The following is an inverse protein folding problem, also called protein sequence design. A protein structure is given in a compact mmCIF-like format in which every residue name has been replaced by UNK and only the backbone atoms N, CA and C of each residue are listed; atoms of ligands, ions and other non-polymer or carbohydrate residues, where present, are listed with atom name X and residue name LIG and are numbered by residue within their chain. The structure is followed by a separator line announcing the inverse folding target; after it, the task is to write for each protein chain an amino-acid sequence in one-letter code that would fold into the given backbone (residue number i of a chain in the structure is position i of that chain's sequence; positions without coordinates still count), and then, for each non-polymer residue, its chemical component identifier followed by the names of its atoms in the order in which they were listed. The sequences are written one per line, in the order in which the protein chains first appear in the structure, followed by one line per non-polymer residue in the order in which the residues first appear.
data_IF_210566813498
#
_entry.id   IF_210566813498
#
_cell.length_a   1.000
_cell.length_b   1.000
_cell.length_c   1.000
_cell.angle_alpha   90.00
_cell.angle_beta   90.00
_cell.angle_gamma   90.00
#
_symmetry.space_group_name_H-M   'P 1'
#
loop_
_entity.id
_entity.type
_entity.pdbx_description
1 polymer ?
#
# COMPACT_ATOMS: atom_id res chain seq x y z
N UNK A 1 -8.64 35.17 -25.85
CA UNK A 1 -8.05 34.12 -25.62
C UNK A 1 -8.48 33.64 -23.72
N UNK A 2 -9.12 32.93 -23.35
CA UNK A 2 -9.87 32.32 -21.88
C UNK A 2 -8.53 31.22 -21.69
N UNK A 3 -7.83 32.00 -20.32
CA UNK A 3 -7.19 31.07 -20.08
C UNK A 3 -7.71 30.01 -19.29
N UNK A 4 -7.93 28.81 -19.61
CA UNK A 4 -8.72 27.78 -18.88
C UNK A 4 -7.93 27.44 -17.54
N UNK A 5 -8.84 28.22 -16.60
CA UNK A 5 -8.13 27.94 -15.28
C UNK A 5 -8.37 26.11 -14.91
N UNK A 6 -6.90 25.89 -14.58
CA UNK A 6 -6.63 24.45 -13.97
C UNK A 6 -7.48 24.27 -13.04
N UNK A 7 -8.13 22.87 -13.06
CA UNK A 7 -9.06 22.36 -12.24
C UNK A 7 -8.01 22.06 -10.84
N UNK A 8 -8.54 22.35 -9.54
CA UNK A 8 -7.02 21.91 -8.53
C UNK A 8 -8.57 20.71 -7.32
N UNK A 9 -7.92 19.75 -7.63
CA UNK A 9 -8.47 18.46 -6.42
C UNK A 9 -7.81 18.75 -5.48
N UNK A 10 -8.63 19.00 -4.04
CA UNK A 10 -8.26 19.45 -3.29
C UNK A 10 -9.07 18.78 -2.02
N UNK A 11 -9.71 17.48 -1.91
CA UNK A 11 -10.57 16.74 -1.05
C UNK A 11 -10.56 15.24 -1.88
N UNK A 12 -10.61 14.49 -0.58
CA UNK A 12 -10.42 12.90 -1.36
C UNK A 12 -12.07 12.09 -0.38
N UNK A 13 -12.68 11.50 -1.16
CA UNK A 13 -13.78 11.18 -0.43
C UNK A 13 -13.38 9.61 -0.87
N UNK A 14 -13.78 8.38 0.43
CA UNK A 14 -14.30 7.28 -0.15
C UNK A 14 -14.68 6.61 -1.19
N UNK A 15 -14.37 5.51 -1.38
CA UNK A 15 -14.93 4.27 -2.86
C UNK A 15 -16.29 4.89 -2.81
N UNK A 16 -16.71 5.05 -4.32
CA UNK A 16 -17.99 4.86 -4.47
C UNK A 16 -18.75 4.89 -6.00
N UNK A 17 -18.81 3.38 -6.37
CA UNK A 17 -19.12 2.80 -7.52
C UNK A 17 -20.48 3.41 -8.21
N UNK A 18 -20.88 3.87 -7.43
CA UNK A 18 -22.61 4.79 -7.89
C UNK A 18 -22.32 6.50 -8.17
N UNK A 19 -21.38 7.02 -7.59
CA UNK A 19 -20.92 7.73 -7.86
C UNK A 19 -20.60 8.33 -9.45
N UNK A 20 -21.49 9.63 -9.51
CA UNK A 20 -21.38 10.40 -10.96
C UNK A 20 -19.73 10.97 -10.68
N UNK A 21 -18.93 10.99 -12.17
CA UNK A 21 -17.63 11.56 -11.68
C UNK A 21 -17.37 11.76 -13.60
N UNK A 22 -16.29 12.77 -13.35
CA UNK A 22 -16.50 13.56 -14.38
C UNK A 22 -14.95 12.56 -15.74
N UNK A 23 -14.62 11.93 -14.86
CA UNK A 23 -13.42 11.39 -15.37
C UNK A 23 -12.74 10.55 -14.54
N UNK A 24 -12.21 9.27 -14.90
CA UNK A 24 -11.41 8.34 -14.71
C UNK A 24 -9.27 8.57 -14.55
N UNK A 25 -8.75 8.78 -13.36
CA UNK A 25 -7.58 9.97 -13.34
C UNK A 25 -6.99 8.08 -12.86
N UNK A 26 -5.94 7.67 -13.65
CA UNK A 26 -5.11 6.25 -13.94
C UNK A 26 -3.49 7.04 -13.55
N UNK A 27 -3.24 6.03 -11.98
CA UNK A 27 -2.48 6.72 -11.45
C UNK A 27 -1.70 5.16 -10.91
N UNK A 28 -0.15 5.24 -11.00
CA UNK A 28 0.25 4.09 -10.82
C UNK A 28 0.94 4.27 -9.08
N UNK A 29 1.36 3.33 -8.72
CA UNK A 29 1.45 3.12 -6.79
C UNK A 29 2.21 4.81 -6.13
N UNK A 30 3.31 4.99 -6.78
CA UNK A 30 4.35 6.44 -6.88
C UNK A 30 3.16 7.48 -7.04
N UNK A 31 2.52 7.67 -8.20
CA UNK A 31 2.05 8.75 -8.23
C UNK A 31 0.57 8.69 -6.75
N UNK A 32 0.16 7.82 -6.70
CA UNK A 32 -1.32 7.53 -5.49
C UNK A 32 -0.45 8.17 -3.86
N UNK A 33 0.40 8.14 -4.19
CA UNK A 33 1.33 8.62 -2.66
C UNK A 33 2.17 10.04 -3.04
N UNK A 34 1.45 10.40 -3.98
CA UNK A 34 1.42 12.07 -3.74
C UNK A 34 0.45 12.78 -3.84
N UNK A 35 0.85 13.74 -2.39
CA UNK A 35 -0.37 14.84 -2.34
C UNK A 35 -0.18 16.31 -3.23
N UNK A 36 0.48 16.35 -3.71
CA UNK A 36 0.94 17.32 -4.73
C UNK A 36 1.72 16.94 -5.92
N UNK A 37 0.70 17.18 -6.92
CA UNK A 37 1.20 17.18 -8.07
C UNK A 37 0.09 17.78 -9.57
N UNK A 38 0.66 17.44 -10.60
CA UNK A 38 -0.08 17.78 -12.13
C UNK A 38 0.14 16.32 -12.19
N UNK A 39 -1.20 16.25 -12.61
CA UNK A 39 -1.48 15.03 -13.44
C UNK A 39 -2.54 15.16 -14.74
N UNK A 40 -2.23 14.38 -15.99
CA UNK A 40 -2.66 14.59 -16.98
C UNK A 40 -3.59 13.62 -17.39
N UNK A 41 -5.60 13.48 -17.51
CA UNK A 41 -6.33 12.76 -17.83
C UNK A 41 -5.72 12.56 -19.84
N UNK A 42 -6.47 10.69 -19.80
CA UNK A 42 -6.72 10.38 -20.86
C UNK A 42 -7.30 11.44 -22.09
N UNK A 43 -8.00 12.24 -22.03
CA UNK A 43 -8.35 13.50 -22.94
C UNK A 43 -7.80 14.69 -22.96
N UNK A 44 -6.33 14.28 -22.45
CA UNK A 44 -5.25 15.52 -22.61
C UNK A 44 -5.79 16.78 -21.70
N UNK A 45 -6.33 16.52 -20.56
CA UNK A 45 -6.52 17.78 -19.77
C UNK A 45 -5.68 17.81 -18.56
N UNK A 46 -5.37 19.11 -18.15
CA UNK A 46 -4.33 19.10 -17.17
C UNK A 46 -5.55 19.50 -15.74
N UNK A 47 -4.80 18.23 -14.35
CA UNK A 47 -5.39 18.74 -13.04
C UNK A 47 -4.23 18.81 -12.31
N UNK A 48 -4.56 20.38 -11.06
CA UNK A 48 -3.61 19.84 -9.94
C UNK A 48 -4.30 18.98 -8.95
N UNK A 49 -3.91 17.96 -8.29
CA UNK A 49 -3.98 17.58 -7.21
C UNK A 49 -3.31 18.27 -6.12
N UNK A 50 -3.67 18.48 -5.09
CA UNK A 50 -3.25 19.35 -3.85
C UNK A 50 -4.08 19.46 -2.47
N UNK A 51 -4.04 17.98 -1.85
CA UNK A 51 -4.11 17.62 -0.59
C UNK A 51 -3.76 18.00 0.06
N UNK A 52 -4.52 18.56 1.24
CA UNK A 52 -3.72 18.94 3.00
C UNK A 52 -3.07 17.77 3.04
N UNK A 53 -3.83 16.84 3.75
CA UNK A 53 -3.54 15.76 3.88
C UNK A 53 -3.40 14.52 3.05
N UNK A 54 -2.57 12.94 3.41
CA UNK A 54 -2.40 12.40 2.14
C UNK A 54 -1.21 10.93 3.33
N UNK A 55 -2.48 10.72 4.24
CA UNK A 55 -2.02 9.74 5.49
C UNK A 55 -1.37 8.46 4.93
N UNK A 56 -2.40 8.29 3.76
CA UNK A 56 -2.11 6.71 2.93
C UNK A 56 -2.22 7.25 1.33
N UNK A 57 -2.12 5.91 0.82
CA UNK A 57 -2.02 6.57 -0.82
C UNK A 57 -3.48 6.53 -1.19
N UNK A 58 -3.49 7.00 -2.45
CA UNK A 58 -4.68 7.05 -2.95
C UNK A 58 -4.76 5.54 -3.01
N UNK A 59 -6.38 4.92 -2.63
CA UNK A 59 -6.70 3.71 -3.13
C UNK A 59 -7.34 3.68 -4.98
N UNK A 60 -7.65 2.71 -5.60
CA UNK A 60 -8.40 2.25 -6.62
C UNK A 60 -10.01 2.61 -6.19
N UNK A 61 -10.43 3.58 -7.00
CA UNK A 61 -12.06 3.39 -6.56
C UNK A 61 -12.49 4.90 -5.95
N UNK A 62 -11.03 5.24 -5.04
CA UNK A 62 -11.28 6.54 -4.64
C UNK A 62 -11.97 7.64 -5.24
N UNK A 63 -12.67 8.92 -4.51
CA UNK A 63 -12.49 10.16 -5.40
C UNK A 63 -11.91 11.61 -4.69
N UNK A 64 -11.56 12.30 -6.02
CA UNK A 64 -10.94 13.67 -5.72
C UNK A 64 -11.67 14.41 -6.22
N UNK A 65 -11.87 15.76 -5.43
CA UNK A 65 -13.06 16.76 -5.91
C UNK A 65 -12.23 17.89 -5.70
N UNK A 66 -13.03 18.87 -6.71
CA UNK A 66 -12.36 19.91 -6.97
C UNK A 66 -13.51 20.96 -7.03
N UNK A 67 -13.55 21.92 -6.99
CA UNK A 67 -14.65 23.16 -7.28
C UNK A 67 -15.99 22.77 -8.56
N UNK A 68 -15.20 22.23 -9.28
CA UNK A 68 -16.59 22.19 -10.21
C UNK A 68 -15.74 20.93 -11.03
N UNK A 69 -14.75 20.34 -10.85
CA UNK A 69 -14.30 19.05 -10.94
C UNK A 69 -14.12 17.39 -10.10
N UNK A 70 -15.07 16.30 -10.56
CA UNK A 70 -14.83 14.95 -10.04
C UNK A 70 -14.06 14.07 -10.69
N UNK A 71 -12.71 13.24 -10.13
CA UNK A 71 -12.47 12.42 -11.12
C UNK A 71 -12.19 10.54 -10.29
N UNK A 72 -12.44 9.67 -10.46
CA UNK A 72 -12.35 8.44 -10.21
C UNK A 72 -10.98 7.99 -10.12
N UNK A 73 -10.04 8.08 -9.11
CA UNK A 73 -8.51 7.48 -9.24
C UNK A 73 -8.89 6.04 -9.92
N UNK A 74 -7.89 5.36 -10.48
CA UNK A 74 -8.19 3.83 -10.92
C UNK A 74 -6.18 3.78 -10.42
N UNK A 75 -6.12 2.72 -9.75
CA UNK A 75 -4.56 2.38 -9.67
C UNK A 75 -4.33 1.56 -11.15
N UNK A 76 -3.22 2.14 -11.97
CA UNK A 76 -2.68 1.81 -13.05
C UNK A 76 -2.08 0.24 -13.13
N UNK A 77 -2.33 -0.49 -13.99
CA UNK A 77 -1.32 -1.79 -14.27
C UNK A 77 0.54 -1.21 -14.11
N UNK A 78 0.99 -1.81 -13.50
CA UNK A 78 2.33 -1.79 -13.76
C UNK A 78 3.30 -2.94 -13.55
N UNK A 79 3.96 -3.12 -14.77
CA UNK A 79 5.15 -4.41 -14.34
C UNK A 79 5.90 -4.56 -13.29
N UNK A 80 5.42 -5.89 -12.92
CA UNK A 80 5.99 -6.31 -11.75
C UNK A 80 5.67 -7.88 -11.75
N UNK A 81 7.48 -8.63 -10.85
CA UNK A 81 7.12 -9.77 -10.90
C UNK A 81 6.40 -10.67 -9.79
N UNK A 82 5.53 -11.31 -10.08
CA UNK A 82 4.61 -12.25 -9.34
C UNK A 82 5.15 -13.53 -8.75
N UNK A 83 5.39 -14.12 -7.72
CA UNK A 83 6.16 -15.17 -7.33
C UNK A 83 5.11 -15.51 -6.46
N UNK A 84 4.89 -17.22 -7.37
CA UNK A 84 4.25 -17.91 -6.38
C UNK A 84 4.52 -19.38 -5.81
N UNK A 85 3.74 -20.09 -4.98
CA UNK A 85 5.02 -21.22 -4.28
C UNK A 85 4.12 -21.67 -3.31
N UNK A 86 4.91 -22.89 -2.04
CA UNK A 86 4.19 -22.96 -0.84
C UNK A 86 4.82 -21.81 0.14
N UNK A 87 3.29 -21.75 1.03
CA UNK A 87 3.94 -20.50 2.10
C UNK A 87 4.73 -20.44 2.61
N UNK A 88 5.65 -21.64 2.83
CA UNK A 88 7.24 -21.31 3.61
C UNK A 88 7.75 -20.48 2.83
N UNK A 89 8.12 -20.94 1.39
CA UNK A 89 8.68 -20.63 0.32
C UNK A 89 8.63 -18.87 0.36
N UNK A 90 7.21 -18.50 0.42
CA UNK A 90 6.28 -17.24 -0.10
C UNK A 90 6.72 -16.45 1.24
N UNK A 91 6.77 -17.35 2.56
CA UNK A 91 7.20 -16.55 3.85
C UNK A 91 8.65 -16.04 3.70
N UNK A 92 9.63 -16.83 2.97
CA UNK A 92 10.86 -16.40 3.00
C UNK A 92 11.12 -15.75 2.07
N UNK A 93 10.13 -15.33 0.97
CA UNK A 93 10.66 -14.44 0.08
C UNK A 93 9.75 -13.02 0.11
N UNK A 94 8.85 -12.86 0.81
CA UNK A 94 8.31 -11.84 2.07
C UNK A 94 9.41 -10.84 3.17
N UNK A 95 10.22 -12.42 3.80
CA UNK A 95 11.40 -12.09 4.33
C UNK A 95 12.35 -10.90 3.72
N UNK A 96 12.93 -11.61 2.78
CA UNK A 96 13.88 -11.29 2.11
C UNK A 96 14.03 -9.94 0.96
N UNK A 97 12.51 -9.74 0.93
CA UNK A 97 12.02 -8.83 -0.09
C UNK A 97 12.14 -7.80 0.68
N UNK A 98 11.47 -7.52 2.30
CA UNK A 98 11.28 -6.85 3.58
C UNK A 98 13.18 -6.05 3.68
N UNK A 99 13.61 -7.26 4.19
CA UNK A 99 15.11 -6.74 4.31
C UNK A 99 15.87 -5.96 3.56
N UNK A 100 15.13 -6.04 1.97
CA UNK A 100 16.08 -5.30 1.06
C UNK A 100 15.76 -3.63 0.63
N UNK A 101 14.06 -3.05 1.58
CA UNK A 101 13.29 -2.46 1.53
C UNK A 101 12.61 -1.98 0.13
N UNK A 102 12.34 -3.56 -0.63
CA UNK A 102 11.64 -3.63 -1.51
C UNK A 102 9.97 -3.70 -1.07
N UNK A 103 8.85 -2.91 -1.85
CA UNK A 103 7.88 -2.71 -2.37
C UNK A 103 7.41 -4.43 -2.23
N UNK A 104 6.51 -4.53 -1.73
CA UNK A 104 5.63 -5.92 -1.66
C UNK A 104 4.38 -6.12 -1.24
N UNK A 105 3.62 -6.26 -1.98
CA UNK A 105 2.20 -6.70 -1.92
C UNK A 105 2.40 -7.83 -2.04
N UNK A 106 1.46 -8.70 -0.86
CA UNK A 106 1.01 -9.42 -0.22
C UNK A 106 -0.27 -10.12 -0.95
N UNK A 107 -0.49 -11.10 -1.70
CA UNK A 107 -2.05 -11.55 -1.97
C UNK A 107 -2.10 -13.17 -1.59
N UNK A 108 -3.04 -13.83 -1.99
CA UNK A 108 -3.78 -15.21 -1.54
C UNK A 108 -2.68 -15.96 -2.87
N UNK A 109 -1.74 -16.59 -1.61
CA UNK A 109 -1.00 -17.48 -2.85
C UNK A 109 -0.01 -16.99 -3.52
N UNK A 110 0.07 -15.33 -3.54
CA UNK A 110 1.75 -14.63 -4.12
C UNK A 110 1.80 -13.80 -3.68
N UNK A 111 3.43 -13.15 -3.71
CA UNK A 111 3.97 -12.19 -3.67
C UNK A 111 4.12 -11.34 -4.79
N UNK A 112 3.83 -10.09 -4.93
CA UNK A 112 4.48 -8.73 -6.40
C UNK A 112 5.27 -7.60 -6.12
N UNK A 113 6.34 -7.63 -6.78
CA UNK A 113 6.79 -6.52 -6.31
C UNK A 113 7.44 -5.86 -7.81
N UNK A 114 7.82 -4.91 -7.86
CA UNK A 114 8.36 -4.13 -9.02
C UNK A 114 9.28 -5.22 -9.49
N UNK A 115 9.40 -4.79 -10.99
CA UNK A 115 10.48 -5.51 -12.14
C UNK A 115 11.60 -4.85 -11.76
N UNK A 116 12.37 -5.94 -11.33
CA UNK A 116 13.73 -6.05 -10.76
C UNK A 116 14.95 -7.14 -11.12
N UNK A 117 16.27 -6.79 -11.87
CA UNK A 117 17.04 -7.88 -12.43
C UNK A 117 17.56 -8.45 -11.37
N UNK A 118 17.70 -7.79 -10.06
CA UNK A 118 18.27 -8.70 -8.49
C UNK A 118 17.11 -9.07 -7.78
N UNK A 119 15.84 -9.19 -7.80
CA UNK A 119 14.55 -9.89 -7.44
C UNK A 119 14.25 -10.96 -7.75
N UNK A 120 14.10 -11.22 -9.07
CA UNK A 120 13.83 -12.32 -9.61
C UNK A 120 14.19 -13.23 -9.30
N UNK A 121 15.22 -13.39 -9.98
CA UNK A 121 16.53 -14.36 -9.76
C UNK A 121 16.89 -14.91 -7.87
N UNK A 122 16.62 -13.49 -7.15
CA UNK A 122 16.38 -14.66 -5.62
C UNK A 122 14.99 -14.94 -5.33
N UNK A 123 14.15 -14.90 -5.96
CA UNK A 123 12.92 -15.29 -5.69
C UNK A 123 12.89 -16.65 -5.99
N UNK A 124 13.56 -17.17 -7.16
CA UNK A 124 13.84 -18.57 -7.79
C UNK A 124 14.60 -19.27 -6.81
N UNK A 125 15.39 -18.42 -6.40
CA UNK A 125 16.50 -19.62 -5.78
C UNK A 125 15.85 -19.35 -4.36
N UNK A 126 15.18 -18.93 -3.69
CA UNK A 126 14.43 -19.34 -2.65
C UNK A 126 13.25 -20.38 -3.01
N UNK A 127 13.14 -20.62 -4.28
CA UNK A 127 11.99 -22.18 -4.37
C UNK A 127 10.67 -21.52 -4.64
N UNK A 128 10.28 -20.34 -5.32
CA UNK A 128 9.25 -19.83 -5.98
C UNK A 128 9.30 -19.47 -7.82
N UNK A 129 8.07 -19.75 -7.83
CA UNK A 129 7.77 -19.40 -9.16
C UNK A 129 7.80 -18.24 -9.99
N UNK A 130 8.35 -17.57 -10.82
CA UNK A 130 8.56 -16.19 -10.82
C UNK A 130 7.95 -16.21 -12.30
N UNK A 131 6.87 -14.55 -12.91
CA UNK A 131 6.65 -14.55 -13.86
C UNK A 131 6.51 -12.75 -13.93
N UNK A 132 6.75 -11.82 -15.36
CA UNK A 132 6.39 -10.72 -15.50
C UNK A 132 4.76 -10.80 -15.36
N UNK A 133 3.83 -9.65 -14.56
CA UNK A 133 2.73 -9.31 -14.73
C UNK A 133 2.72 -7.36 -15.15
N UNK A 134 1.59 -7.84 -15.62
CA UNK A 134 0.84 -6.17 -16.04
C UNK A 134 -0.26 -6.02 -14.76
N UNK A 135 0.01 -5.44 -13.42
CA UNK A 135 -1.18 -5.76 -13.02
C UNK A 135 -1.20 -4.37 -11.51
N UNK A 136 -2.26 -3.83 -11.86
CA UNK A 136 -2.53 -2.91 -10.66
C UNK A 136 -1.37 -3.42 -8.93
N UNK A 137 -0.60 -2.13 -8.39
CA UNK A 137 0.18 -2.65 -7.39
C UNK A 137 -0.33 -2.02 -6.21
N UNK A 138 -0.68 -2.55 -4.75
CA UNK A 138 -0.77 -2.20 -3.60
C UNK A 138 -0.19 -2.96 -2.53
N UNK A 139 1.20 -2.03 -2.37
CA UNK A 139 2.08 -2.89 -1.78
C UNK A 139 1.73 -2.59 -0.39
N UNK A 140 2.21 -3.75 0.91
CA UNK A 140 2.05 -3.32 2.68
C UNK A 140 2.54 -2.26 2.84
N UNK A 141 1.95 -1.15 3.51
CA UNK A 141 2.38 -0.29 4.36
C UNK A 141 3.66 -0.42 5.35
N UNK A 142 4.10 0.49 5.57
CA UNK A 142 5.25 -0.16 6.83
C UNK A 142 4.16 -0.27 8.36
N UNK A 143 4.35 -1.02 8.82
CA UNK A 143 3.78 -1.73 10.09
C UNK A 143 3.57 0.29 11.03
N UNK A 144 4.34 0.89 10.93
CA UNK A 144 3.84 1.98 11.70
C UNK A 144 3.29 3.33 10.87
N UNK A 145 2.24 3.10 9.43
CA UNK A 145 1.85 3.80 8.76
C UNK A 145 0.06 3.89 9.52
N UNK A 146 -0.54 3.00 10.46
CA UNK A 146 -1.72 3.09 10.77
C UNK A 146 -1.64 3.85 11.67
N UNK A 147 -1.05 4.30 12.92
CA UNK A 147 -1.34 4.98 13.93
C UNK A 147 -1.18 6.49 13.74
N UNK A 148 -1.77 7.20 12.82
CA UNK A 148 -2.73 8.52 13.00
C UNK A 148 -3.71 9.42 13.73
N UNK A 149 -3.41 8.37 15.15
CA UNK A 149 -4.63 8.57 16.76
C UNK A 149 -3.45 9.32 17.51
N UNK A 150 -3.66 10.40 17.77
CA UNK A 150 -3.16 11.54 18.44
C UNK A 150 -2.53 11.27 20.01
N UNK A 151 -1.11 11.10 19.74
CA UNK A 151 -0.35 11.56 20.84
C UNK A 151 0.05 13.03 20.81
N UNK A 152 -0.55 13.47 21.04
CA UNK A 152 -0.03 15.24 21.97
C UNK A 152 1.34 14.97 22.43
N UNK A 153 2.49 15.07 22.06
CA UNK A 153 3.77 15.10 22.73
C UNK A 153 4.26 16.22 23.55
N UNK A 154 3.46 16.51 24.92
CA UNK A 154 4.32 17.35 25.90
C UNK A 154 5.67 17.20 25.98
N UNK A 155 6.16 17.90 25.72
CA UNK A 155 7.53 18.27 25.70
C UNK A 155 7.98 19.09 27.20
N UNK A 156 8.04 17.78 28.28
CA UNK A 156 8.73 18.00 29.29
C UNK A 156 10.05 17.37 29.46
N UNK A 157 11.41 18.26 29.21
CA UNK A 157 12.19 17.39 29.59
C UNK A 157 12.70 16.51 30.68
N UNK A 158 12.71 15.44 30.68
CA UNK A 158 13.69 15.08 31.78
C UNK A 158 14.69 13.49 31.57
N UNK A 159 15.88 13.90 31.70
CA UNK A 159 17.00 12.60 31.44
C UNK A 159 16.82 12.14 32.65
N UNK A 160 16.27 11.03 32.45
CA UNK A 160 16.50 9.78 33.58
C UNK A 160 17.03 8.39 32.60
N UNK A 161 17.80 7.70 32.78
CA UNK A 161 18.04 6.49 32.91
C UNK A 161 17.94 5.44 33.56
N UNK A 162 16.86 5.09 33.33
CA UNK A 162 16.22 3.60 33.45
C UNK A 162 16.73 2.59 32.82
N UNK A 163 16.68 1.39 33.18
CA UNK A 163 17.00 -0.02 32.77
C UNK A 163 15.74 -0.37 31.82
N UNK A 164 16.23 -1.04 30.53
CA UNK A 164 15.36 -1.33 29.73
C UNK A 164 14.27 -2.38 29.87
N UNK A 165 12.67 -1.83 30.16
CA UNK A 165 11.92 -3.06 30.31
C UNK A 165 11.87 -3.98 29.23
N UNK A 166 12.43 -4.97 29.22
CA UNK A 166 11.70 -6.61 28.58
C UNK A 166 10.27 -7.08 28.58
N UNK A 167 9.35 -6.27 27.23
CA UNK A 167 8.04 -6.78 27.74
C UNK A 167 8.06 -8.61 27.34
N UNK A 168 7.55 -8.86 28.54
CA UNK A 168 7.28 -10.72 28.70
C UNK A 168 6.25 -11.27 27.56
N UNK A 169 6.44 -11.23 26.52
CA UNK A 169 5.36 -12.19 26.08
C UNK A 169 4.29 -12.99 26.70
N UNK A 170 3.19 -12.54 27.28
CA UNK A 170 2.54 -13.69 27.95
C UNK A 170 2.26 -14.88 27.41
N UNK A 171 2.92 -16.31 28.15
CA UNK A 171 3.04 -17.32 27.47
C UNK A 171 1.33 -17.86 27.12
N UNK A 172 0.13 -17.01 27.43
CA UNK A 172 -0.89 -17.62 27.58
C UNK A 172 -2.25 -18.04 26.23
N UNK A 173 -1.63 -17.63 25.06
CA UNK A 173 -2.08 -18.02 24.20
C UNK A 173 -2.02 -19.04 22.94
N UNK A 174 -0.97 -19.78 23.29
CA UNK A 174 -0.47 -21.04 22.83
C UNK A 174 -0.54 -22.56 23.20
N UNK A 175 -1.73 -22.20 24.36
CA UNK A 175 -2.42 -23.80 24.72
C UNK A 175 -3.98 -24.19 24.27
N UNK A 176 -4.33 -22.88 23.00
CA UNK A 176 -5.79 -23.66 22.18
C UNK A 176 -6.38 -24.36 20.96
N UNK A 177 -4.55 -24.88 20.38
CA UNK A 177 -4.56 -25.45 19.17
C UNK A 177 -4.41 -27.18 19.49
N UNK A 178 -4.31 -27.45 20.63
CA UNK A 178 -3.99 -29.11 20.63
C UNK A 178 -4.63 -29.74 21.42
N UNK A 179 -6.26 -29.47 21.28
CA UNK A 179 -6.79 -30.79 22.01
C UNK A 179 -8.43 -31.10 20.81
N UNK A 180 -8.19 -31.47 19.75
CA UNK A 180 -8.69 -31.93 18.78
C UNK A 180 -8.47 -33.04 17.99
N UNK A 181 -7.92 -34.26 18.37
CA UNK A 181 -7.84 -35.86 17.54
C UNK A 181 -7.52 -36.41 18.53
N UNK A 182 -9.05 -37.25 19.08
CA UNK A 182 -9.26 -38.73 19.16
C UNK A 182 -10.64 -39.03 19.69
N UNK A 183 -11.49 -39.38 18.85
CA UNK A 183 -12.12 -40.31 19.65
C UNK A 183 -13.19 -41.15 17.82
N UNK A 184 -12.35 -42.49 17.99
CA UNK A 184 -13.73 -43.00 17.18
C UNK A 184 -14.09 -44.30 18.46
N UNK A 185 -14.96 -44.68 17.77
CA UNK A 185 -14.68 -46.30 17.19
C UNK A 185 -15.22 -46.25 15.70
#
# INVERSE_FOLDING_TARGET
MLVESMSTLNERLPPDASAMVDAELWLDFDGRQKRRQLVTLADGRELRIQLERLDTPLGDGERLVGESFIVRVRARPERLIEARGTVNALTRGAYHLGNRHAKVMVGDGFLRTPDDVVLGPMLVQLGLETALVEAPFTPELGAYHHHGAGHTHDESHHHGHGPARIHRFDRAVLTAVSSSAASKP
#
